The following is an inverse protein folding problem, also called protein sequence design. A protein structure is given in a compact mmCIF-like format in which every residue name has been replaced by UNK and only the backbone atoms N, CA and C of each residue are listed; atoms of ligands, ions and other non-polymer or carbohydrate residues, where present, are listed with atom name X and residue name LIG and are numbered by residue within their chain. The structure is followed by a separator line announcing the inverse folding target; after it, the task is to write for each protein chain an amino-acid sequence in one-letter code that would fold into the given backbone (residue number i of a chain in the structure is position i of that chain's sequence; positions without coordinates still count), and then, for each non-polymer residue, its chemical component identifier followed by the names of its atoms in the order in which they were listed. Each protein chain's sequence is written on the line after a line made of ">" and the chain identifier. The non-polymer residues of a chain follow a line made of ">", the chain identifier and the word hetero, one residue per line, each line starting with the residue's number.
data_IF_470409085078
#
_entry.id   IF_470409085078
#
_cell.length_a   1.000
_cell.length_b   1.000
_cell.length_c   1.000
_cell.angle_alpha   90.00
_cell.angle_beta   90.00
_cell.angle_gamma   90.00
#
_symmetry.space_group_name_H-M   'P 1'
#
loop_
_entity.id
_entity.type
_entity.pdbx_description
1 polymer ?
#
# COMPACT_ATOMS: atom_id res chain seq x y z
N UNK A 1 26.82 0.59 0.65
CA UNK A 1 27.15 -0.09 1.52
C UNK A 1 25.89 0.00 2.36
N UNK A 2 24.91 1.14 2.85
CA UNK A 2 24.04 0.98 3.49
C UNK A 2 22.92 0.10 2.94
N UNK A 3 22.52 0.29 1.83
CA UNK A 3 21.52 -0.24 0.93
C UNK A 3 21.31 -2.59 0.89
N UNK A 4 22.82 -2.57 1.33
CA UNK A 4 22.90 -4.19 1.81
C UNK A 4 23.04 -4.45 3.35
N UNK A 5 23.64 -3.33 4.08
CA UNK A 5 23.34 -3.50 5.57
C UNK A 5 22.01 -3.45 6.05
N UNK A 6 21.54 -2.65 5.30
CA UNK A 6 19.56 -2.71 5.57
C UNK A 6 19.10 -4.09 4.91
N UNK A 7 19.34 -4.48 4.17
CA UNK A 7 19.06 -5.83 3.00
C UNK A 7 19.87 -6.88 4.82
N UNK A 8 20.29 -6.74 5.04
CA UNK A 8 20.96 -7.85 5.98
C UNK A 8 20.08 -7.78 7.18
N UNK A 9 20.35 -6.73 7.37
CA UNK A 9 19.45 -6.54 8.70
C UNK A 9 17.65 -7.04 8.96
N UNK A 10 17.13 -6.97 7.47
CA UNK A 10 16.09 -7.19 7.10
C UNK A 10 15.71 -8.66 7.07
N UNK A 11 16.73 -9.35 6.18
CA UNK A 11 16.42 -10.61 6.29
C UNK A 11 16.75 -11.26 7.44
N UNK A 12 18.18 -11.07 8.55
CA UNK A 12 18.22 -11.63 9.93
C UNK A 12 17.11 -11.15 10.51
N UNK A 13 16.15 -10.32 10.58
CA UNK A 13 15.18 -9.92 11.60
C UNK A 13 14.14 -11.18 11.20
N UNK A 14 13.51 -11.33 9.98
CA UNK A 14 12.88 -11.75 9.39
C UNK A 14 12.99 -13.62 9.49
N UNK A 15 14.04 -14.34 9.63
CA UNK A 15 14.31 -15.35 9.68
C UNK A 15 14.29 -15.14 11.23
N UNK A 16 14.62 -14.31 12.40
CA UNK A 16 14.09 -14.55 13.88
C UNK A 16 12.88 -14.75 14.19
N UNK A 17 11.85 -13.92 12.96
CA UNK A 17 10.56 -14.15 13.30
C UNK A 17 10.00 -15.54 12.74
N UNK A 18 10.51 -15.80 11.61
CA UNK A 18 10.27 -16.89 11.22
C UNK A 18 10.70 -18.23 12.21
N UNK A 19 11.80 -17.89 12.63
CA UNK A 19 11.98 -19.28 13.97
C UNK A 19 11.23 -19.06 15.10
N UNK A 20 10.46 -18.38 15.84
CA UNK A 20 9.86 -17.66 16.44
C UNK A 20 8.56 -18.15 16.38
N UNK A 21 7.87 -17.80 15.42
CA UNK A 21 6.53 -18.52 15.06
C UNK A 21 6.70 -20.11 14.43
N UNK A 22 7.82 -20.83 14.35
CA UNK A 22 7.52 -21.74 14.15
C UNK A 22 8.32 -22.67 15.39
N UNK A 23 8.62 -21.86 16.37
CA UNK A 23 8.80 -22.63 17.84
C UNK A 23 7.53 -22.40 18.47
N UNK A 24 6.28 -21.51 18.08
CA UNK A 24 5.35 -21.49 18.50
C UNK A 24 4.24 -22.45 17.86
N UNK A 25 4.01 -22.87 17.16
CA UNK A 25 3.96 -24.33 16.79
C UNK A 25 4.08 -25.67 17.37
N UNK A 26 5.76 -25.53 17.53
CA UNK A 26 6.08 -26.65 18.29
C UNK A 26 5.11 -26.52 19.56
N UNK A 27 5.13 -25.73 20.66
CA UNK A 27 4.45 -25.37 21.97
C UNK A 27 3.17 -25.93 22.10
N UNK A 28 2.28 -25.12 20.78
CA UNK A 28 1.30 -25.29 20.82
C UNK A 28 0.52 -26.11 19.46
N UNK A 29 0.70 -27.18 19.12
CA UNK A 29 0.34 -28.23 18.37
C UNK A 29 -0.99 -27.98 17.74
N UNK A 30 -1.82 -27.92 18.63
CA UNK A 30 -3.82 -28.29 18.62
C UNK A 30 -4.28 -26.86 18.30
N UNK A 31 -3.57 -25.76 17.65
CA UNK A 31 -3.83 -24.84 17.28
C UNK A 31 -5.06 -24.90 16.00
N UNK A 32 -6.18 -24.39 15.95
CA UNK A 32 -7.13 -25.38 14.81
C UNK A 32 -7.41 -24.16 13.89
N UNK A 33 -7.93 -22.67 14.84
CA UNK A 33 -8.68 -21.64 14.21
C UNK A 33 -7.37 -20.49 13.93
N UNK A 34 -8.07 -19.73 13.25
CA UNK A 34 -7.02 -18.41 12.12
C UNK A 34 -6.87 -17.35 13.15
N UNK A 35 -7.59 -17.08 14.31
CA UNK A 35 -7.50 -16.36 15.19
C UNK A 35 -6.52 -17.05 16.62
N UNK A 36 -5.90 -18.10 16.40
CA UNK A 36 -4.86 -18.10 17.62
C UNK A 36 -3.50 -18.17 16.75
N UNK A 37 -3.37 -18.37 15.53
CA UNK A 37 -2.27 -17.71 14.53
C UNK A 37 -2.13 -16.53 15.12
N UNK A 38 -3.19 -15.58 14.62
CA UNK A 38 -3.01 -14.07 14.72
C UNK A 38 -2.69 -13.35 16.20
N UNK A 39 -2.97 -14.16 17.07
CA UNK A 39 -2.53 -14.42 18.73
C UNK A 39 -1.25 -14.93 18.82
N UNK A 40 -0.70 -15.22 17.94
CA UNK A 40 1.02 -16.34 18.33
C UNK A 40 1.73 -15.44 18.79
N UNK A 41 1.50 -14.58 17.89
CA UNK A 41 3.14 -13.94 18.41
C UNK A 41 2.88 -13.47 20.27
N UNK A 42 1.53 -12.71 20.47
CA UNK A 42 1.49 -11.92 21.51
C UNK A 42 1.40 -13.65 23.06
N UNK A 43 0.67 -14.56 22.68
CA UNK A 43 0.88 -15.59 23.48
C UNK A 43 2.55 -15.96 23.53
N UNK A 44 2.88 -16.22 22.83
CA UNK A 44 4.32 -16.48 22.93
C UNK A 44 5.34 -15.72 23.75
N UNK A 45 5.03 -14.25 23.09
CA UNK A 45 5.90 -13.31 24.32
C UNK A 45 5.17 -13.18 25.58
N UNK A 46 3.86 -13.58 26.03
CA UNK A 46 3.55 -12.99 27.49
C UNK A 46 3.96 -14.78 27.92
N UNK A 47 3.48 -16.04 27.35
CA UNK A 47 3.73 -17.60 28.31
C UNK A 47 5.55 -17.94 28.22
N UNK A 48 6.19 -17.48 27.14
CA UNK A 48 7.71 -17.73 27.10
C UNK A 48 8.28 -16.37 28.37
N UNK A 49 8.43 -15.66 28.10
CA UNK A 49 9.51 -14.12 28.69
C UNK A 49 9.23 -14.16 29.92
N UNK A 50 10.39 -13.97 30.81
CA UNK A 50 10.39 -13.74 32.26
C UNK A 50 9.75 -12.36 32.36
N UNK A 51 9.25 -12.16 33.90
CA UNK A 51 8.17 -11.58 34.03
C UNK A 51 8.91 -9.88 34.39
N UNK A 52 10.55 -9.54 33.93
CA UNK A 52 11.15 -8.18 33.35
C UNK A 52 10.68 -7.59 31.93
N UNK A 53 11.32 -8.98 31.42
CA UNK A 53 11.00 -8.75 29.76
C UNK A 53 9.85 -8.48 29.16
N UNK A 54 8.40 -9.30 29.71
CA UNK A 54 7.02 -9.08 29.59
C UNK A 54 6.71 -7.21 29.23
N UNK A 55 6.94 -7.17 30.33
CA UNK A 55 7.20 -5.73 30.03
C UNK A 55 8.18 -4.73 29.10
N UNK A 56 8.90 -4.60 28.77
CA UNK A 56 9.41 -4.62 27.42
C UNK A 56 9.23 -5.29 26.44
N UNK A 57 8.55 -6.14 26.21
CA UNK A 57 7.74 -6.59 24.43
C UNK A 57 6.71 -6.67 24.79
N UNK A 58 5.86 -6.33 25.45
CA UNK A 58 4.45 -4.93 25.74
C UNK A 58 4.71 -3.47 25.05
N UNK A 59 6.30 -3.30 25.75
CA UNK A 59 6.36 -1.74 25.63
C UNK A 59 6.66 -1.48 23.79
N UNK A 60 7.69 -2.47 23.32
CA UNK A 60 7.95 -2.44 22.00
C UNK A 60 6.82 -2.93 20.98
N UNK A 61 5.79 -3.35 21.32
CA UNK A 61 4.96 -3.77 20.77
C UNK A 61 4.29 -1.99 20.75
N UNK A 62 3.94 -1.53 21.87
CA UNK A 62 3.00 -0.35 21.64
C UNK A 62 3.83 0.36 20.59
N UNK A 63 5.10 0.69 20.62
CA UNK A 63 5.89 1.41 20.05
C UNK A 63 5.54 1.57 18.66
N UNK A 64 5.96 0.35 18.02
CA UNK A 64 6.03 -0.13 16.89
C UNK A 64 4.21 0.38 16.50
N UNK A 65 3.30 -0.18 16.67
CA UNK A 65 2.09 0.13 16.60
C UNK A 65 1.91 1.61 16.63
N UNK A 66 2.15 2.58 17.49
CA UNK A 66 2.10 4.16 17.62
C UNK A 66 3.22 4.39 16.88
N UNK A 67 4.42 4.34 16.33
CA UNK A 67 4.77 4.98 15.20
C UNK A 67 4.11 4.94 13.84
N UNK A 68 3.70 3.45 13.50
CA UNK A 68 3.41 2.91 12.42
C UNK A 68 1.75 4.06 12.07
N UNK A 69 0.84 3.73 13.22
CA UNK A 69 -0.73 4.64 13.32
C UNK A 69 -0.18 6.36 12.54
N UNK A 70 1.18 6.66 13.90
CA UNK A 70 1.46 8.25 13.60
C UNK A 70 1.79 8.67 12.56
N UNK A 71 2.85 7.86 11.64
CA UNK A 71 3.02 8.16 10.19
C UNK A 71 1.89 7.79 9.27
N UNK A 72 0.63 7.42 9.29
CA UNK A 72 -0.29 7.48 8.55
C UNK A 72 -1.10 7.84 8.97
N UNK A 73 -1.43 8.41 9.78
CA UNK A 73 -2.43 9.82 10.17
C UNK A 73 -1.26 10.97 10.13
N UNK A 74 -0.29 11.17 10.29
CA UNK A 74 -0.10 12.68 9.73
C UNK A 74 -0.13 12.54 8.28
N UNK A 75 0.08 11.09 7.38
CA UNK A 75 0.17 11.21 5.86
C UNK A 75 -1.05 11.81 5.46
N UNK A 76 -2.12 11.03 5.92
CA UNK A 76 -3.32 10.98 5.85
C UNK A 76 -3.94 12.30 6.14
N UNK A 77 -3.84 13.23 7.08
CA UNK A 77 -3.81 14.77 7.24
C UNK A 77 -3.17 15.65 6.38
N UNK A 78 -2.27 15.11 6.12
CA UNK A 78 -1.39 15.90 4.68
C UNK A 78 -2.11 16.17 3.26
N UNK A 79 -2.56 14.74 3.09
CA UNK A 79 -3.32 14.24 1.64
C UNK A 79 -4.67 15.29 1.96
N UNK A 80 -5.12 15.15 3.04
CA UNK A 80 -6.42 15.84 3.22
C UNK A 80 -6.15 17.83 3.21
N UNK A 81 -5.10 18.24 4.03
CA UNK A 81 -4.93 19.12 4.09
C UNK A 81 -4.37 20.17 3.07
N UNK A 82 -3.34 19.47 2.13
CA UNK A 82 -2.57 20.14 1.36
C UNK A 82 -3.34 19.67 -0.40
N UNK A 83 -3.83 18.35 -0.78
CA UNK A 83 -4.01 18.06 -1.78
C UNK A 83 -5.61 18.18 -2.25
N UNK A 84 -6.42 17.87 -1.14
CA UNK A 84 -8.29 18.28 -0.93
C UNK A 84 -8.08 19.64 -0.61
N UNK A 85 -8.29 19.73 0.57
CA UNK A 85 -8.41 21.35 1.36
C UNK A 85 -7.96 22.40 0.28
N UNK A 86 -6.38 22.64 0.56
CA UNK A 86 -5.77 23.63 -0.09
C UNK A 86 -5.49 23.77 -1.66
N UNK A 87 -5.98 22.75 -2.23
CA UNK A 87 -5.73 22.60 -3.71
C UNK A 87 -7.63 22.96 -4.36
N UNK A 88 -8.23 22.26 -3.78
CA UNK A 88 -10.07 22.55 -4.12
C UNK A 88 -10.91 23.10 -3.58
N UNK A 89 -10.42 23.38 -2.19
CA UNK A 89 -11.84 24.03 -1.38
C UNK A 89 -11.52 25.11 -1.20
N UNK A 90 -10.01 25.76 -1.04
CA UNK A 90 -9.01 26.99 0.01
C UNK A 90 -8.10 27.14 -0.52
N UNK A 91 -7.86 27.49 -1.90
CA UNK A 91 -6.07 27.98 -2.74
C UNK A 91 -5.63 29.06 -1.68
N UNK A 92 -6.53 29.99 -1.21
CA UNK A 92 -6.21 31.25 0.02
C UNK A 92 -5.86 30.61 1.10
N UNK A 93 -6.32 29.57 1.56
CA UNK A 93 -6.08 29.81 2.81
C UNK A 93 -4.60 29.48 3.98
N UNK A 94 -4.57 30.15 4.62
CA UNK A 94 -3.52 30.87 5.50
C UNK A 94 -2.98 29.64 6.47
N UNK A 95 -1.69 29.48 7.12
CA UNK A 95 -1.34 28.18 7.62
C UNK A 95 -2.08 27.65 8.62
N UNK A 96 -2.32 28.57 9.37
CA UNK A 96 -2.98 28.59 11.09
C UNK A 96 -4.60 28.12 10.50
N UNK A 97 -5.38 27.86 9.56
CA UNK A 97 -6.36 27.48 8.74
C UNK A 97 -6.05 25.83 8.06
N UNK A 98 -4.71 25.66 7.80
CA UNK A 98 -4.28 24.46 7.39
C UNK A 98 -4.08 23.86 8.33
N UNK A 99 -3.25 23.93 9.41
CA UNK A 99 -2.99 23.82 10.69
C UNK A 99 -4.19 22.80 11.18
N UNK A 100 -5.10 23.70 11.15
CA UNK A 100 -6.99 23.28 11.75
C UNK A 100 -7.51 22.07 11.23
N UNK A 101 -7.10 22.81 9.45
CA UNK A 101 -7.50 21.69 8.92
C UNK A 101 -7.16 20.01 9.27
N UNK A 102 -5.78 20.14 9.31
CA UNK A 102 -5.22 18.96 9.64
C UNK A 102 -5.52 18.25 11.11
N UNK A 103 -5.66 19.13 11.33
CA UNK A 103 -5.79 18.46 12.91
C UNK A 103 -7.17 17.99 12.92
N UNK A 104 -8.37 18.18 12.51
CA UNK A 104 -9.47 17.89 11.86
C UNK A 104 -9.14 16.45 11.61
N UNK A 105 -8.67 16.65 10.44
CA UNK A 105 -8.44 15.59 9.17
C UNK A 105 -7.74 14.20 10.29
N UNK A 106 -7.08 14.56 10.84
CA UNK A 106 -6.26 13.46 12.02
C UNK A 106 -7.26 12.51 12.72
N UNK A 107 -7.72 13.54 13.44
CA UNK A 107 -9.06 12.97 14.38
C UNK A 107 -10.27 12.30 13.32
N UNK A 108 -10.57 13.10 12.26
CA UNK A 108 -11.30 12.12 11.49
C UNK A 108 -11.04 10.39 11.11
N UNK A 109 -9.57 10.54 10.96
CA UNK A 109 -9.00 9.56 10.41
C UNK A 109 -9.06 8.64 11.72
N UNK A 110 -8.71 9.54 12.59
CA UNK A 110 -8.48 8.01 13.85
C UNK A 110 -9.60 7.31 13.86
N UNK A 111 -10.91 8.29 14.65
CA UNK A 111 -12.31 7.96 14.54
C UNK A 111 -12.70 6.73 13.50
N UNK A 112 -12.27 7.01 12.33
CA UNK A 112 -13.03 6.38 11.12
C UNK A 112 -11.93 4.86 11.37
N UNK A 113 -10.64 4.96 12.12
CA UNK A 113 -9.83 3.47 11.65
C UNK A 113 -10.22 2.32 12.69
N UNK A 114 -10.94 3.52 14.19
CA UNK A 114 -11.45 2.90 15.21
C UNK A 114 -12.99 2.19 14.62
N UNK A 115 -13.40 3.15 13.97
CA UNK A 115 -15.04 2.28 13.63
C UNK A 115 -14.45 1.21 12.70
N UNK A 116 -14.06 1.38 11.87
CA UNK A 116 -13.45 0.75 10.49
C UNK A 116 -13.02 -0.96 11.25
N UNK A 117 -11.96 -0.84 12.44
CA UNK A 117 -11.60 -1.97 13.24
C UNK A 117 -11.83 -2.66 13.84
N UNK A 118 -13.34 -1.68 14.15
CA UNK A 118 -14.20 -2.70 15.16
C UNK A 118 -15.11 -3.34 14.18
N UNK A 119 -15.04 -3.53 13.15
CA UNK A 119 -16.09 -4.03 12.31
C UNK A 119 -15.34 -5.47 11.49
N UNK A 120 -13.97 -5.42 12.15
CA UNK A 120 -12.95 -6.54 10.98
C UNK A 120 -13.19 -7.82 11.87
N UNK A 121 -13.68 -8.50 11.64
CA UNK A 121 -13.43 -10.10 12.64
C UNK A 121 -12.04 -10.46 12.38
N UNK A 122 -11.36 -10.19 11.35
CA UNK A 122 -10.32 -11.18 10.79
C UNK A 122 -8.82 -10.24 9.82
N UNK A 123 -7.85 -9.69 10.66
CA UNK A 123 -7.19 -8.59 9.87
C UNK A 123 -6.47 -9.22 9.11
N UNK A 124 -6.24 -10.89 8.82
CA UNK A 124 -5.33 -11.61 7.86
C UNK A 124 -6.34 -11.55 6.53
N UNK A 125 -7.25 -11.33 6.25
CA UNK A 125 -8.07 -11.13 5.14
C UNK A 125 -8.24 -9.50 4.81
N UNK A 126 -8.22 -8.79 6.00
CA UNK A 126 -8.20 -7.43 5.26
C UNK A 126 -7.02 -7.15 4.94
N UNK A 127 -5.63 -7.55 5.71
CA UNK A 127 -4.19 -7.31 5.27
C UNK A 127 -3.91 -7.71 3.46
N UNK A 128 -5.14 -8.75 3.23
CA UNK A 128 -4.53 -9.82 1.92
C UNK A 128 -5.34 -8.89 1.00
N UNK A 129 -6.50 -8.35 1.32
CA UNK A 129 -7.48 -7.51 0.58
C UNK A 129 -7.04 -6.11 0.38
N UNK A 130 -6.08 -5.72 1.28
CA UNK A 130 -5.51 -4.40 1.12
C UNK A 130 -4.43 -4.63 0.19
N UNK A 131 -3.41 -5.35 0.02
CA UNK A 131 -2.34 -5.98 -0.48
C UNK A 131 -2.76 -6.30 -1.88
N UNK A 132 -4.55 -6.62 -2.18
CA UNK A 132 -4.56 -7.42 -3.82
C UNK A 132 -4.68 -5.56 -4.26
N UNK A 133 -5.53 -5.01 -3.26
CA UNK A 133 -5.98 -3.27 -4.47
C UNK A 133 -4.48 -2.66 -4.68
N UNK A 134 -3.61 -2.35 -3.58
CA UNK A 134 -2.32 -1.96 -3.57
C UNK A 134 -1.34 -2.67 -4.79
N UNK A 135 -1.24 -4.32 -5.23
CA UNK A 135 -0.93 -4.61 -6.05
C UNK A 135 -0.56 -3.98 -7.49
N UNK A 136 -2.21 -4.40 -7.52
CA UNK A 136 -2.68 -4.62 -9.21
C UNK A 136 -2.96 -2.21 -9.39
N UNK A 137 -3.46 -1.92 -8.27
CA UNK A 137 -3.92 -0.54 -8.36
C UNK A 137 -3.11 0.32 -7.96
N UNK A 138 -1.54 0.20 -7.35
CA UNK A 138 -0.97 1.42 -7.13
C UNK A 138 0.41 0.34 -7.71
N UNK A 139 1.04 -0.78 -7.22
CA UNK A 139 2.59 -1.23 -7.37
C UNK A 139 2.81 -1.16 -9.24
N UNK A 140 1.73 -1.83 -10.09
CA UNK A 140 2.18 -2.50 -10.98
C UNK A 140 1.82 -0.74 -11.87
N UNK A 141 0.59 0.19 -11.84
CA UNK A 141 0.64 1.48 -12.49
C UNK A 141 2.49 2.25 -12.10
N UNK A 142 2.06 2.45 -10.37
CA UNK A 142 3.90 2.69 -10.33
C UNK A 142 4.74 2.14 -11.40
N UNK A 143 5.34 0.95 -11.38
CA UNK A 143 5.84 0.51 -11.97
C UNK A 143 6.09 1.05 -13.86
N UNK A 144 4.55 0.39 -14.13
CA UNK A 144 4.75 1.64 -15.39
C UNK A 144 4.99 2.68 -15.76
N UNK A 145 4.56 3.70 -15.12
CA UNK A 145 4.84 5.41 -14.99
C UNK A 145 6.37 5.50 -15.23
N UNK A 146 7.21 4.52 -14.96
CA UNK A 146 8.69 4.66 -14.53
C UNK A 146 9.22 4.06 -16.05
N UNK A 147 8.95 2.47 -16.45
CA UNK A 147 9.50 2.18 -17.63
C UNK A 147 8.72 2.59 -18.89
N UNK A 148 7.62 3.02 -18.54
CA UNK A 148 6.53 3.63 -20.15
C UNK A 148 6.47 4.70 -20.21
N UNK A 149 6.88 5.55 -20.85
CA UNK A 149 6.79 7.19 -21.25
C UNK A 149 5.30 7.26 -21.56
N UNK A 150 4.46 6.44 -22.26
CA UNK A 150 3.23 6.60 -22.95
C UNK A 150 1.65 6.60 -21.56
N UNK A 151 2.39 6.03 -20.67
CA UNK A 151 1.72 6.37 -19.06
C UNK A 151 1.22 7.12 -18.49
N UNK A 152 0.24 7.51 -18.16
CA UNK A 152 -0.42 8.96 -17.91
C UNK A 152 -1.33 8.82 -16.69
N UNK A 153 -1.67 10.17 -15.89
CA UNK A 153 -2.21 10.24 -14.81
C UNK A 153 -3.63 9.59 -14.80
N UNK A 154 -4.39 9.61 -16.21
CA UNK A 154 -6.24 8.78 -16.44
C UNK A 154 -5.47 7.50 -15.97
N UNK A 155 -4.44 6.47 -16.67
CA UNK A 155 -4.23 4.91 -17.08
C UNK A 155 -3.87 4.94 -15.25
N UNK A 156 -3.07 6.03 -14.36
CA UNK A 156 -2.87 5.62 -12.74
C UNK A 156 -4.36 5.68 -12.08
N UNK A 157 -5.29 6.58 -12.59
CA UNK A 157 -6.56 6.95 -11.67
C UNK A 157 -7.63 5.93 -11.71
N UNK A 158 -7.44 5.53 -13.28
CA UNK A 158 -8.21 4.03 -13.10
C UNK A 158 -7.57 3.05 -12.92
N UNK A 159 -6.68 2.66 -12.53
CA UNK A 159 -6.13 1.59 -12.08
C UNK A 159 -6.22 1.03 -10.87
N UNK A 160 -6.35 2.29 -10.23
CA UNK A 160 -6.39 2.56 -8.56
C UNK A 160 -8.31 2.70 -8.46
N UNK A 161 -9.02 3.12 -8.85
CA UNK A 161 -10.59 3.02 -8.71
C UNK A 161 -11.27 1.59 -9.22
N UNK A 162 -10.55 1.40 -10.16
CA UNK A 162 -11.42 0.02 -10.74
C UNK A 162 -10.55 -0.96 -10.08
N UNK A 163 -9.21 -1.37 -9.51
CA UNK A 163 -9.10 -2.00 -8.19
C UNK A 163 -9.88 -2.21 -7.36
N UNK A 164 -9.89 -0.82 -6.73
CA UNK A 164 -10.93 -0.83 -5.69
C UNK A 164 -11.78 -1.33 -5.40
N UNK A 165 -12.89 -1.21 -6.70
CA UNK A 165 -14.03 -1.70 -6.60
C UNK A 165 -14.08 -3.11 -7.30
N UNK A 166 -13.52 -3.45 -8.03
CA UNK A 166 -13.09 -4.81 -8.77
C UNK A 166 -12.57 -6.15 -7.20
N UNK A 167 -11.68 -5.47 -6.78
CA UNK A 167 -11.26 -6.24 -5.65
C UNK A 167 -12.31 -6.28 -4.72
N UNK A 168 -13.15 -5.42 -4.39
CA UNK A 168 -14.14 -5.72 -3.43
C UNK A 168 -15.24 -6.85 -4.08
N UNK A 169 -15.61 -6.57 -5.27
CA UNK A 169 -16.62 -7.27 -5.95
C UNK A 169 -16.13 -8.82 -5.81
N UNK A 170 -14.79 -9.12 -6.20
CA UNK A 170 -14.18 -11.02 -6.65
C UNK A 170 -14.05 -11.95 -5.18
N UNK A 171 -13.74 -10.67 -4.14
CA UNK A 171 -13.23 -11.18 -2.66
C UNK A 171 -14.72 -11.48 -1.93
N UNK A 172 -15.80 -10.90 -2.30
CA UNK A 172 -16.75 -10.53 -1.37
C UNK A 172 -18.41 -10.75 -1.73
N UNK A 173 -18.78 -9.94 -3.31
CA UNK A 173 -19.92 -10.01 -3.67
C UNK A 173 -20.22 -11.01 -4.65
N UNK A 174 -19.09 -11.33 -5.45
CA UNK A 174 -19.86 -12.09 -6.56
C UNK A 174 -19.37 -13.95 -6.05
N UNK A 175 -18.55 -14.43 -4.71
CA UNK A 175 -18.62 -15.52 -3.86
C UNK A 175 -20.03 -15.65 -3.05
N UNK A 176 -20.47 -14.45 -2.36
CA UNK A 176 -21.41 -14.57 -1.81
C UNK A 176 -22.75 -14.81 -2.48
N UNK A 177 -22.82 -14.17 -3.89
CA UNK A 177 -23.61 -14.59 -4.65
C UNK A 177 -23.65 -15.80 -5.74
N UNK A 178 -22.75 -16.60 -5.29
CA UNK A 178 -22.46 -18.23 -6.02
C UNK A 178 -22.02 -17.80 -7.41
N UNK A 179 -21.65 -16.50 -8.32
CA UNK A 179 -20.88 -16.15 -9.13
C UNK A 179 -20.16 -16.93 -9.79
N UNK A 180 -18.98 -16.84 -8.54
CA UNK A 180 -17.74 -17.68 -8.94
C UNK A 180 -17.71 -18.27 -7.27
N UNK A 181 -16.78 -19.26 -7.76
CA UNK A 181 -16.19 -20.03 -6.07
C UNK A 181 -15.20 -19.04 -5.24
N UNK A 182 -15.17 -19.24 -3.91
CA UNK A 182 -14.30 -18.63 -3.56
C UNK A 182 -12.69 -18.66 -4.34
N UNK A 183 -11.77 -17.95 -4.86
CA UNK A 183 -10.71 -18.39 -5.28
C UNK A 183 -9.73 -18.37 -4.19
N UNK A 184 -8.49 -18.91 -3.96
CA UNK A 184 -7.38 -18.77 -3.62
C UNK A 184 -6.62 -17.88 -3.55
N UNK A 185 -5.77 -17.00 -2.84
CA UNK A 185 -5.16 -15.83 -2.44
C UNK A 185 -4.63 -15.65 -3.91
N UNK A 186 -3.80 -16.36 -4.31
CA UNK A 186 -3.12 -16.22 -5.81
C UNK A 186 -3.58 -16.00 -6.64
N UNK A 187 -4.65 -16.66 -6.62
CA UNK A 187 -5.68 -16.95 -7.82
C UNK A 187 -6.34 -15.62 -8.20
N UNK A 188 -6.90 -15.19 -7.30
CA UNK A 188 -7.22 -13.45 -6.90
C UNK A 188 -6.19 -12.18 -7.40
N UNK A 189 -4.88 -12.80 -6.46
CA UNK A 189 -3.95 -12.01 -7.39
C UNK A 189 -3.62 -11.95 -9.31
N UNK A 190 -3.59 -12.82 -9.61
CA UNK A 190 -3.65 -12.91 -10.88
C UNK A 190 -4.72 -12.29 -11.31
N UNK A 191 -5.54 -12.50 -11.20
CA UNK A 191 -7.13 -12.05 -11.60
C UNK A 191 -7.23 -10.71 -11.57
N UNK A 192 -6.73 -10.44 -10.20
CA UNK A 192 -6.74 -8.62 -10.28
C UNK A 192 -6.01 -7.63 -11.21
N UNK A 193 -4.54 -8.45 -11.43
CA UNK A 193 -3.49 -8.06 -11.99
C UNK A 193 -3.89 -8.09 -13.46
N UNK A 194 -4.44 -9.19 -13.94
CA UNK A 194 -5.30 -9.20 -15.56
C UNK A 194 -5.76 -8.20 -15.98
N UNK A 195 -7.20 -8.15 -15.16
CA UNK A 195 -8.03 -7.32 -14.86
C UNK A 195 -8.02 -5.83 -14.99
N UNK A 196 -7.47 -5.74 -14.12
CA UNK A 196 -6.58 -4.01 -14.05
C UNK A 196 -5.98 -3.87 -15.14
N UNK A 197 -4.96 -4.86 -15.41
CA UNK A 197 -4.42 -4.42 -16.89
C UNK A 197 -5.01 -4.28 -18.26
N UNK A 198 -6.01 -5.00 -18.51
CA UNK A 198 -6.57 -4.98 -19.27
C UNK A 198 -7.61 -3.77 -19.46
N UNK A 199 -8.36 -2.81 -18.60
CA UNK A 199 -8.89 -1.75 -18.08
C UNK A 199 -7.75 -0.67 -18.25
N UNK A 200 -6.81 -0.94 -17.47
CA UNK A 200 -6.01 0.92 -17.27
C UNK A 200 -5.29 0.75 -18.55
N UNK A 201 -4.76 0.05 -19.53
CA UNK A 201 -4.13 -0.08 -20.69
C UNK A 201 -4.57 0.49 -21.68
N UNK A 202 -5.66 -0.27 -21.96
CA UNK A 202 -6.29 0.87 -22.95
C UNK A 202 -7.00 2.18 -22.55
N UNK A 203 -7.12 2.28 -21.32
CA UNK A 203 -7.76 3.66 -20.93
C UNK A 203 -6.58 4.68 -21.50
N UNK A 204 -4.87 4.22 -20.78
CA UNK A 204 -3.96 5.47 -21.01
C UNK A 204 -3.75 5.57 -22.51
N UNK A 205 -3.66 4.24 -23.84
CA UNK A 205 -3.33 4.67 -25.03
C UNK A 205 -5.03 5.61 -25.29
N UNK A 206 -5.99 5.37 -24.76
CA UNK A 206 -6.59 6.46 -25.58
C UNK A 206 -6.81 7.78 -24.71
N UNK A 207 -6.21 8.00 -23.73
CA UNK A 207 -6.45 9.32 -23.49
C UNK A 207 -5.07 10.02 -24.04
N UNK A 208 -5.17 11.61 -23.55
CA UNK A 208 -3.76 12.20 -23.76
C UNK A 208 -2.69 12.19 -23.29
N UNK A 209 -1.31 11.69 -24.19
CA UNK A 209 -0.15 11.58 -23.53
C UNK A 209 0.22 13.08 -22.12
N UNK A 210 0.98 13.02 -21.58
CA UNK A 210 1.91 14.29 -21.22
C UNK A 210 2.42 14.81 -21.98
N UNK A 211 2.64 16.28 -21.50
CA UNK A 211 3.36 17.09 -22.74
C UNK A 211 4.98 16.78 -22.96
N UNK A 212 5.27 16.45 -23.93
CA UNK A 212 6.35 15.84 -24.54
C UNK A 212 7.57 17.27 -23.15
N UNK A 213 7.27 18.27 -23.47
CA UNK A 213 8.43 18.93 -22.55
C UNK A 213 8.36 18.28 -20.89
N UNK A 214 7.23 18.14 -20.48
CA UNK A 214 7.45 17.46 -18.76
C UNK A 214 8.64 16.16 -19.53
N UNK A 215 7.37 15.37 -20.01
CA UNK A 215 8.69 13.76 -20.02
C UNK A 215 9.88 13.93 -20.71
N UNK A 216 10.60 14.97 -21.53
CA UNK A 216 11.88 15.39 -21.51
C UNK A 216 12.68 16.03 -20.74
N UNK A 217 12.04 17.07 -19.72
CA UNK A 217 12.59 17.53 -18.37
C UNK A 217 12.77 16.61 -17.23
N UNK A 218 11.83 15.36 -17.09
CA UNK A 218 12.10 14.53 -16.58
C UNK A 218 13.28 13.21 -16.73
N UNK A 219 12.54 12.38 -18.45
CA UNK A 219 13.85 12.26 -19.22
C UNK A 219 14.96 12.51 -18.95
N UNK A 220 15.57 13.31 -18.79
CA UNK A 220 17.07 14.47 -18.69
C UNK A 220 17.77 14.14 -17.26
N UNK A 221 16.60 14.38 -16.49
CA UNK A 221 16.89 14.56 -15.03
C UNK A 221 17.13 13.19 -14.44
N UNK A 222 16.58 11.60 -15.02
CA UNK A 222 16.21 10.82 -14.14
C UNK A 222 16.87 9.43 -15.00
N UNK A 223 17.02 9.55 -16.42
CA UNK A 223 17.43 8.96 -17.18
C UNK A 223 16.40 7.60 -17.60
N UNK A 224 15.60 6.60 -17.07
CA UNK A 224 15.02 6.22 -16.58
C UNK A 224 14.83 4.99 -17.88
N UNK A 225 15.11 3.46 -17.31
CA UNK A 225 14.93 2.37 -18.27
C UNK A 225 13.80 2.35 -18.48
N UNK A 226 13.36 1.66 -19.91
CA UNK A 226 12.43 0.88 -20.16
C UNK A 226 12.01 1.49 -21.87
N UNK A 227 10.63 1.73 -21.52
CA UNK A 227 10.00 2.20 -23.38
C UNK A 227 9.73 3.87 -23.18
N UNK A 228 11.50 4.70 -23.44
CA UNK A 228 11.16 6.06 -23.50
C UNK A 228 11.87 6.20 -24.82
N UNK A 229 11.79 5.22 -25.62
CA UNK A 229 12.60 5.82 -26.94
C UNK A 229 11.78 7.37 -27.90
N UNK A 230 10.97 7.37 -27.91
CA UNK A 230 10.15 8.71 -28.70
C UNK A 230 10.56 9.63 -27.98
N UNK A 231 10.50 9.92 -26.34
CA UNK A 231 11.21 10.79 -25.33
C UNK A 231 13.05 11.20 -25.60
N UNK A 232 13.59 10.42 -25.79
CA UNK A 232 14.87 9.68 -25.80
C UNK A 232 15.38 10.59 -27.63
N UNK A 233 14.58 10.57 -27.85
CA UNK A 233 14.78 11.19 -29.56
C UNK A 233 14.67 12.86 -29.37
N UNK A 234 13.61 13.50 -28.84
CA UNK A 234 12.80 14.64 -28.89
C UNK A 234 14.07 15.12 -28.04
N UNK A 235 14.62 14.92 -26.99
CA UNK A 235 15.54 14.87 -25.83
C UNK A 235 17.09 15.67 -26.47
N UNK A 236 17.25 14.22 -27.73
CA UNK A 236 18.37 14.34 -28.64
C UNK A 236 18.11 15.20 -29.56
N UNK A 237 17.03 15.52 -30.18
CA UNK A 237 16.63 16.95 -31.09
C UNK A 237 17.24 18.42 -30.38
N UNK A 238 16.44 18.15 -29.23
CA UNK A 238 16.59 19.76 -28.54
C UNK A 238 17.81 19.84 -27.89
N UNK A 239 19.02 18.77 -28.11
CA UNK A 239 20.31 18.90 -28.01
C UNK A 239 20.90 19.06 -26.24
N UNK A 240 19.57 18.37 -25.39
CA UNK A 240 19.78 17.93 -24.44
C UNK A 240 20.04 16.55 -23.94
N UNK A 241 21.15 15.73 -24.60
CA UNK A 241 21.66 14.77 -24.06
C UNK A 241 22.82 14.58 -24.94
#
# INVERSE_FOLDING_TARGET
>A
WCIWAGQALVVTRNALWGAAILGFFVLYPDLTQVKDYEMAWFRLGFETLPVGMIGFFFAAIVAIHLSTISTHLNLGAVYITRDLYHHYINPKADERKLVWVGRVGTVILLVGSFIFGSIMENITEWLIFALWIMAAGVWLPGILQVIWWRFNGWGYLTAWIFNLVFSWLVVWVLPAFGVIPHLRDYQQFWLLMFLGAIVFIPVTLLTKAESMDKLVKFYVMSRPVGWWGPVRKEAARRGLL
#
